data_IF_104855996668
#
_entry.id   IF_104855996668
#
_cell.length_a   1.000
_cell.length_b   1.000
_cell.length_c   1.000
_cell.angle_alpha   90.00
_cell.angle_beta   90.00
_cell.angle_gamma   90.00
#
_symmetry.space_group_name_H-M   'P 1'
#
loop_
_entity.id
_entity.type
_entity.pdbx_description
1 polymer ?
#
# COMPACT_ATOMS: atom_id res chain seq x y z
N UNK A 1 -51.56 15.97 6.31
CA UNK A 1 -50.01 15.18 5.71
C UNK A 1 -50.89 14.61 4.14
N UNK A 2 -50.29 15.89 3.54
CA UNK A 2 -50.69 15.27 1.99
C UNK A 2 -50.29 14.04 1.84
N UNK A 3 -51.55 13.40 0.78
CA UNK A 3 -51.40 12.25 0.56
C UNK A 3 -50.69 12.28 -0.93
N UNK A 4 -49.43 11.67 -1.04
CA UNK A 4 -48.88 11.78 -2.32
C UNK A 4 -49.35 10.66 -3.68
N UNK A 5 -50.41 11.23 -4.42
CA UNK A 5 -51.06 10.65 -5.08
C UNK A 5 -50.12 10.29 -6.86
N UNK A 6 -49.33 9.52 -6.78
CA UNK A 6 -48.62 9.01 -7.96
C UNK A 6 -49.44 8.34 -9.08
N UNK A 7 -50.50 8.97 -9.83
CA UNK A 7 -51.56 8.35 -10.26
C UNK A 7 -50.80 7.98 -11.73
N UNK A 8 -49.76 6.89 -12.11
CA UNK A 8 -49.62 6.13 -13.02
C UNK A 8 -50.36 5.07 -13.25
N UNK A 9 -51.28 5.45 -14.93
CA UNK A 9 -52.35 4.42 -14.75
C UNK A 9 -51.91 3.11 -14.95
N UNK A 10 -51.41 2.22 -13.76
CA UNK A 10 -51.14 0.55 -14.11
C UNK A 10 -52.84 0.32 -13.82
N UNK A 11 -53.11 -0.29 -15.52
CA UNK A 11 -54.35 -1.28 -15.47
C UNK A 11 -53.71 -2.42 -14.88
N UNK A 12 -53.28 -2.78 -14.06
CA UNK A 12 -53.48 -4.61 -12.89
C UNK A 12 -54.39 -4.79 -12.38
N UNK A 13 -54.63 -5.79 -13.46
CA UNK A 13 -56.01 -6.51 -12.96
C UNK A 13 -56.38 -7.10 -11.66
N UNK A 14 -56.00 -6.81 -10.62
CA UNK A 14 -55.96 -7.00 -9.32
C UNK A 14 -56.68 -5.57 -8.65
N UNK A 15 -57.72 -5.32 -8.24
CA UNK A 15 -58.11 -4.30 -7.35
C UNK A 15 -57.70 -4.33 -5.87
N UNK A 16 -56.26 -3.52 -5.65
CA UNK A 16 -55.87 -3.38 -4.39
C UNK A 16 -57.00 -2.58 -3.37
N UNK A 17 -57.13 -3.37 -2.18
CA UNK A 17 -58.51 -2.99 -1.41
C UNK A 17 -57.64 -1.09 -0.64
N UNK A 18 -58.71 -0.48 -0.03
CA UNK A 18 -58.20 0.85 0.71
C UNK A 18 -57.52 0.43 2.09
N UNK A 19 -57.60 -0.77 2.80
CA UNK A 19 -56.84 -1.63 3.53
C UNK A 19 -55.71 -2.22 3.40
N UNK A 20 -55.26 -2.57 2.31
CA UNK A 20 -54.30 -3.07 1.44
C UNK A 20 -52.81 -1.96 1.63
N UNK A 21 -53.17 -0.73 0.58
CA UNK A 21 -52.57 0.60 0.69
C UNK A 21 -52.41 1.07 1.90
N UNK A 22 -53.52 1.17 2.63
CA UNK A 22 -52.73 1.57 4.50
C UNK A 22 -52.24 0.80 4.53
N UNK A 23 -52.29 -0.56 4.63
CA UNK A 23 -51.41 -1.74 5.35
C UNK A 23 -49.80 -1.31 4.48
N UNK A 24 -49.83 -1.16 3.31
CA UNK A 24 -48.30 -0.54 2.82
C UNK A 24 -48.05 -0.02 3.34
N UNK A 25 -48.57 1.41 2.96
CA UNK A 25 -48.19 2.79 3.63
C UNK A 25 -47.33 2.87 4.96
N UNK A 26 -48.61 2.34 6.17
CA UNK A 26 -47.93 2.16 7.00
C UNK A 26 -46.74 1.12 7.61
N UNK A 27 -46.37 0.02 6.43
CA UNK A 27 -45.18 -0.30 6.36
C UNK A 27 -43.46 0.72 6.12
N UNK A 28 -44.13 1.21 4.96
CA UNK A 28 -42.95 2.15 4.70
C UNK A 28 -42.05 2.59 5.90
N UNK A 29 -41.23 2.24 5.36
CA UNK A 29 -39.95 2.98 7.01
C UNK A 29 -38.92 4.42 6.68
N UNK A 30 -39.22 4.11 5.26
CA UNK A 30 -37.86 5.03 4.26
C UNK A 30 -38.81 5.31 2.65
N UNK A 31 -38.83 6.51 2.12
CA UNK A 31 -39.65 7.01 0.95
C UNK A 31 -38.28 7.96 0.30
N UNK A 32 -37.64 7.12 -1.04
CA UNK A 32 -36.63 8.35 -1.60
C UNK A 32 -37.14 8.13 -3.14
N UNK A 33 -36.65 9.80 -3.74
CA UNK A 33 -37.27 9.22 -5.33
C UNK A 33 -36.13 9.64 -6.06
N UNK A 34 -35.58 8.65 -6.74
CA UNK A 34 -34.01 9.10 -7.58
C UNK A 34 -34.56 9.72 -9.12
N UNK A 35 -34.18 10.63 -9.39
CA UNK A 35 -34.39 11.07 -11.15
C UNK A 35 -32.62 11.04 -11.39
N UNK A 36 -32.52 10.32 -12.48
CA UNK A 36 -31.59 10.69 -13.46
C UNK A 36 -32.03 11.27 -15.02
N UNK A 37 -31.33 12.63 -14.93
CA UNK A 37 -31.56 13.11 -15.75
C UNK A 37 -32.61 14.08 -15.88
N UNK A 38 -33.01 14.44 -17.36
CA UNK A 38 -34.50 15.61 -17.76
C UNK A 38 -34.39 16.64 -16.04
N UNK A 39 -35.26 17.70 -16.51
CA UNK A 39 -35.62 19.01 -15.53
C UNK A 39 -35.83 18.64 -14.02
N UNK A 40 -35.44 19.27 -13.41
CA UNK A 40 -35.21 19.03 -12.16
C UNK A 40 -36.81 18.66 -11.20
N UNK A 41 -36.65 17.75 -10.46
CA UNK A 41 -37.84 17.04 -10.24
C UNK A 41 -38.73 18.01 -9.29
N UNK A 42 -40.53 18.15 -9.63
CA UNK A 42 -41.15 18.85 -8.73
C UNK A 42 -42.27 18.21 -8.15
N UNK A 43 -42.82 17.83 -7.22
CA UNK A 43 -44.03 17.23 -6.82
C UNK A 43 -45.02 17.44 -7.34
N UNK A 44 -45.52 16.55 -8.09
CA UNK A 44 -47.08 16.60 -8.87
C UNK A 44 -46.47 16.93 -10.13
N UNK A 45 -45.25 16.52 -10.95
CA UNK A 45 -44.85 17.15 -11.83
C UNK A 45 -45.41 15.55 -12.92
N UNK A 46 -46.22 15.99 -14.23
CA UNK A 46 -46.79 15.10 -14.91
C UNK A 46 -45.45 14.13 -15.42
N UNK A 47 -45.67 13.50 -15.62
CA UNK A 47 -44.91 12.13 -16.23
C UNK A 47 -44.24 12.78 -17.94
N UNK A 48 -45.30 13.56 -18.91
CA UNK A 48 -44.57 13.69 -19.89
C UNK A 48 -43.69 14.73 -20.22
N UNK A 49 -44.27 15.60 -19.33
CA UNK A 49 -43.12 17.30 -19.28
C UNK A 49 -42.14 16.29 -18.70
N UNK A 50 -41.75 15.11 -17.65
CA UNK A 50 -40.22 14.96 -17.46
C UNK A 50 -39.87 14.33 -18.83
N UNK A 51 -40.52 13.38 -19.25
CA UNK A 51 -39.95 12.72 -20.66
C UNK A 51 -39.92 13.93 -21.96
N UNK A 52 -40.60 14.52 -21.85
CA UNK A 52 -39.91 15.54 -22.94
C UNK A 52 -38.83 16.51 -22.45
N UNK A 53 -38.23 17.21 -21.57
CA UNK A 53 -36.82 17.36 -21.04
C UNK A 53 -35.83 16.48 -20.93
N UNK A 54 -35.99 15.00 -20.88
CA UNK A 54 -35.00 14.43 -20.82
C UNK A 54 -34.01 14.47 -22.26
N UNK A 55 -34.90 15.10 -23.48
CA UNK A 55 -33.58 15.17 -24.66
C UNK A 55 -33.01 16.38 -24.51
N UNK A 56 -33.41 17.74 -23.74
CA UNK A 56 -32.51 19.05 -23.84
C UNK A 56 -31.47 18.26 -22.41
N UNK A 57 -31.63 17.46 -21.22
CA UNK A 57 -30.70 17.06 -20.50
C UNK A 57 -30.39 15.83 -19.93
N UNK A 58 -30.00 14.82 -21.27
CA UNK A 58 -29.89 14.01 -21.50
C UNK A 58 -28.41 13.44 -19.97
N UNK A 59 -28.47 12.30 -19.89
CA UNK A 59 -27.80 11.39 -18.90
C UNK A 59 -27.26 10.34 -19.06
N UNK A 60 -25.77 10.01 -18.69
CA UNK A 60 -25.78 8.50 -18.46
C UNK A 60 -26.15 7.74 -17.70
N UNK A 61 -27.21 6.89 -18.09
CA UNK A 61 -28.16 6.01 -17.29
C UNK A 61 -27.32 4.61 -17.36
N UNK A 62 -26.60 3.95 -18.24
CA UNK A 62 -25.32 3.16 -18.23
C UNK A 62 -24.43 3.07 -18.23
N UNK A 63 -23.38 2.81 -18.59
CA UNK A 63 -21.60 2.50 -18.58
C UNK A 63 -22.05 0.90 -18.82
N UNK A 64 -20.92 0.40 -20.29
CA UNK A 64 -20.48 -0.53 -20.17
C UNK A 64 -18.94 -0.63 -19.76
N UNK A 65 -18.28 -1.08 -19.30
CA UNK A 65 -16.63 -1.30 -18.72
C UNK A 65 -16.48 -2.27 -19.24
N UNK A 66 -15.07 -2.15 -19.99
CA UNK A 66 -14.54 -3.30 -20.47
C UNK A 66 -13.16 -3.12 -19.59
N UNK A 67 -12.24 -4.08 -19.48
CA UNK A 67 -10.75 -4.12 -18.75
C UNK A 67 -10.07 -3.08 -19.20
N UNK A 68 -9.24 -2.28 -18.31
CA UNK A 68 -8.60 -1.13 -19.09
C UNK A 68 -7.09 -1.60 -19.85
N UNK A 69 -7.07 -3.05 -19.93
CA UNK A 69 -5.61 -3.19 -20.91
C UNK A 69 -6.76 -3.89 -22.45
N UNK A 70 -7.83 -3.45 -22.57
CA UNK A 70 -8.34 -4.04 -23.87
C UNK A 70 -7.64 -2.72 -24.92
N UNK A 71 -7.52 -1.67 -24.62
CA UNK A 71 -6.80 -0.58 -25.24
C UNK A 71 -5.28 -1.17 -25.94
N UNK A 72 -4.96 -1.91 -25.04
CA UNK A 72 -3.36 -1.97 -25.21
C UNK A 72 -2.74 -2.96 -25.94
N UNK A 73 -2.83 -2.81 -27.03
CA UNK A 73 -2.94 -3.67 -28.46
C UNK A 73 -1.27 -2.99 -29.32
N UNK A 74 -1.13 -4.08 -30.63
CA UNK A 74 0.08 -3.56 -31.39
C UNK A 74 -0.40 -2.95 -32.16
N UNK A 75 -1.87 -2.41 -32.75
CA UNK A 75 -2.64 -1.54 -33.76
C UNK A 75 -2.70 -0.13 -33.16
N UNK A 76 -2.50 -0.20 -31.79
CA UNK A 76 -2.59 1.06 -30.71
C UNK A 76 -1.36 1.85 -30.75
N UNK A 77 -0.32 0.98 -30.35
CA UNK A 77 0.71 1.15 -29.93
C UNK A 77 2.16 -0.05 -30.74
N UNK A 78 2.41 0.47 -31.68
CA UNK A 78 3.16 -0.39 -32.82
C UNK A 78 4.83 0.12 -32.63
N UNK A 79 5.18 0.90 -31.87
CA UNK A 79 6.24 1.19 -31.29
C UNK A 79 7.00 -0.42 -30.43
N UNK A 80 5.92 -0.63 -29.70
CA UNK A 80 6.32 -1.77 -28.86
C UNK A 80 5.78 -3.69 -29.31
N UNK A 81 6.81 -4.81 -29.36
CA UNK A 81 6.42 -5.81 -29.96
C UNK A 81 5.31 -6.29 -28.52
N UNK A 82 4.59 -6.95 -29.67
CA UNK A 82 3.47 -8.09 -29.02
C UNK A 82 3.31 -8.30 -27.28
N UNK A 83 4.92 -8.93 -27.20
CA UNK A 83 5.25 -9.70 -26.02
C UNK A 83 5.68 -8.30 -25.02
N UNK A 84 6.45 -6.95 -25.14
CA UNK A 84 6.26 -6.17 -24.61
C UNK A 84 4.83 -5.95 -24.00
N UNK A 85 3.90 -5.61 -24.80
CA UNK A 85 2.51 -5.23 -24.37
C UNK A 85 1.76 -6.31 -23.49
N UNK A 86 1.94 -7.67 -23.88
CA UNK A 86 1.83 -8.81 -22.84
C UNK A 86 1.85 -8.90 -21.77
N UNK A 87 3.30 -7.64 -21.50
CA UNK A 87 4.03 -7.91 -19.86
C UNK A 87 3.10 -6.39 -19.10
N UNK A 88 3.11 -5.82 -19.98
CA UNK A 88 2.71 -4.50 -19.94
C UNK A 88 0.93 -4.39 -19.27
N UNK A 89 0.21 -5.14 -19.96
CA UNK A 89 -1.20 -5.74 -20.05
C UNK A 89 -1.28 -6.62 -18.38
N UNK A 90 -0.02 -7.80 -18.62
CA UNK A 90 -0.20 -8.44 -16.89
C UNK A 90 -0.33 -7.29 -15.97
N UNK A 91 0.70 -6.55 -15.62
CA UNK A 91 1.30 -5.67 -14.69
C UNK A 91 0.04 -4.70 -14.61
N UNK A 92 -0.88 -4.27 -15.04
CA UNK A 92 -2.06 -3.42 -15.14
C UNK A 92 -3.01 -4.11 -14.31
N UNK A 93 -3.25 -5.16 -15.32
CA UNK A 93 -4.29 -6.50 -14.82
C UNK A 93 -3.84 -6.69 -13.44
N UNK A 94 -2.47 -7.01 -13.13
CA UNK A 94 -1.85 -7.25 -11.23
C UNK A 94 -2.52 -6.02 -10.43
N UNK A 95 -2.21 -4.73 -10.63
CA UNK A 95 -2.34 -3.82 -10.51
C UNK A 95 -3.87 -3.39 -9.87
N UNK A 96 -4.37 -3.44 -10.53
CA UNK A 96 -6.41 -3.82 -10.89
C UNK A 96 -6.87 -4.60 -9.69
N UNK A 97 -6.24 -5.65 -9.61
CA UNK A 97 -6.71 -7.22 -8.68
C UNK A 97 -6.02 -6.76 -7.11
N UNK A 98 -5.15 -6.16 -7.63
CA UNK A 98 -4.77 -5.92 -6.01
C UNK A 98 -5.51 -4.58 -5.44
N UNK A 99 -6.01 -3.37 -6.52
CA UNK A 99 -6.90 -2.74 -6.17
C UNK A 99 -8.23 -3.04 -5.54
N UNK A 100 -8.74 -4.32 -6.23
CA UNK A 100 -10.20 -4.76 -5.51
C UNK A 100 -10.10 -5.61 -4.62
N UNK A 101 -9.21 -6.49 -4.39
CA UNK A 101 -8.62 -7.49 -2.97
C UNK A 101 -8.46 -6.12 -1.97
N UNK A 102 -7.85 -4.93 -2.01
CA UNK A 102 -7.44 -4.07 -0.95
C UNK A 102 -9.07 -3.65 -0.78
N UNK A 103 -9.49 -3.81 -0.92
CA UNK A 103 -11.46 -3.06 -0.98
C UNK A 103 -12.31 -4.13 -0.57
N UNK A 104 -11.37 -5.36 -0.38
CA UNK A 104 -12.53 -6.66 -0.48
C UNK A 104 -12.71 -6.21 1.38
N UNK A 105 -13.45 -6.78 2.16
CA UNK A 105 -14.12 -6.80 3.31
C UNK A 105 -15.11 -8.16 3.12
N UNK A 106 -14.16 -9.57 3.76
CA UNK A 106 -14.85 -10.16 3.88
C UNK A 106 -15.58 -9.96 4.84
N UNK A 107 -16.91 -10.92 5.41
CA UNK A 107 -17.34 -11.36 6.21
C UNK A 107 -18.77 -11.97 6.38
N UNK A 108 -19.73 -12.08 7.64
CA UNK A 108 -20.83 -12.50 7.40
C UNK A 108 -21.88 -11.66 7.34
N UNK A 109 -22.40 -11.97 5.60
CA UNK A 109 -23.49 -10.90 5.09
C UNK A 109 -25.02 -11.19 5.55
N UNK A 110 -25.26 -12.52 6.60
CA UNK A 110 -26.51 -12.60 7.39
C UNK A 110 -26.95 -11.87 8.41
N UNK A 111 -28.24 -10.56 7.82
CA UNK A 111 -28.73 -9.94 9.00
C UNK A 111 -28.93 -10.72 10.37
N UNK A 112 -29.58 -12.42 10.23
CA UNK A 112 -29.87 -12.79 11.30
C UNK A 112 -28.75 -13.46 12.00
N UNK A 113 -27.37 -13.53 11.42
CA UNK A 113 -26.02 -13.86 12.63
C UNK A 113 -25.62 -13.01 13.87
N UNK A 114 -25.43 -14.14 14.76
CA UNK A 114 -24.73 -13.39 15.16
C UNK A 114 -23.43 -12.58 14.83
N UNK A 115 -22.61 -13.09 14.11
CA UNK A 115 -21.66 -12.81 13.70
C UNK A 115 -21.52 -11.89 11.88
N UNK A 116 -23.33 -11.07 12.09
CA UNK A 116 -23.11 -10.48 10.95
C UNK A 116 -22.59 -8.85 11.24
N UNK A 117 -21.80 -8.74 10.13
CA UNK A 117 -20.70 -7.94 9.27
C UNK A 117 -21.26 -6.73 8.43
N UNK A 118 -21.75 -5.84 8.68
CA UNK A 118 -22.65 -4.87 8.17
C UNK A 118 -21.69 -3.99 6.85
N UNK A 119 -20.35 -4.13 7.65
CA UNK A 119 -19.54 -3.49 6.35
C UNK A 119 -19.13 -4.62 5.36
N UNK A 120 -19.21 -5.54 5.28
CA UNK A 120 -18.62 -7.05 4.52
C UNK A 120 -19.69 -6.83 3.53
N UNK A 121 -18.76 -6.53 1.98
CA UNK A 121 -18.87 -6.64 0.63
C UNK A 121 -18.72 -7.86 0.55
N UNK A 122 -17.82 -9.03 0.42
CA UNK A 122 -18.43 -10.06 0.26
C UNK A 122 -18.68 -11.29 1.21
N UNK A 123 -19.21 -12.11 1.06
CA UNK A 123 -19.64 -13.43 1.94
C UNK A 123 -18.17 -14.29 1.96
N UNK A 124 -17.50 -14.80 3.56
CA UNK A 124 -16.61 -15.47 3.85
C UNK A 124 -17.15 -16.42 4.42
N UNK A 125 -18.71 -16.99 4.72
CA UNK A 125 -19.25 -17.61 5.49
C UNK A 125 -18.90 -18.43 6.61
N UNK A 126 -18.55 -16.64 7.44
CA UNK A 126 -18.05 -16.47 8.71
C UNK A 126 -19.39 -16.40 9.76
N UNK A 127 -20.09 -16.88 8.78
CA UNK A 127 -21.68 -16.81 9.88
C UNK A 127 -21.82 -17.42 11.50
N UNK A 128 -21.43 -18.48 11.21
CA UNK A 128 -20.94 -19.35 12.46
C UNK A 128 -20.98 -18.51 13.63
N UNK A 129 -21.34 -19.30 15.00
CA UNK A 129 -20.72 -19.05 15.99
C UNK A 129 -19.22 -19.41 15.81
N UNK A 130 -17.80 -18.51 16.71
CA UNK A 130 -16.65 -18.99 17.00
C UNK A 130 -16.29 -20.30 17.88
N UNK A 131 -15.61 -21.30 17.20
CA UNK A 131 -15.01 -22.59 17.89
C UNK A 131 -13.37 -22.06 18.76
N UNK A 132 -12.66 -20.90 18.86
CA UNK A 132 -11.69 -20.81 18.83
C UNK A 132 -11.61 -19.39 19.39
N UNK A 133 -10.64 -19.27 20.32
CA UNK A 133 -9.94 -17.89 21.13
C UNK A 133 -8.85 -17.87 20.80
N UNK A 134 -8.32 -16.61 20.59
CA UNK A 134 -6.95 -16.18 20.49
C UNK A 134 -6.76 -15.05 21.29
N UNK A 135 -5.28 -14.90 22.17
CA UNK A 135 -5.49 -13.86 22.85
C UNK A 135 -4.03 -13.15 21.87
N UNK A 136 -4.11 -12.18 21.96
CA UNK A 136 -2.61 -10.95 21.49
C UNK A 136 -1.77 -11.05 22.15
N UNK A 137 -0.42 -11.19 21.51
CA UNK A 137 1.14 -11.14 22.75
C UNK A 137 1.74 -10.50 22.38
N UNK A 138 1.80 -9.07 20.80
CA UNK A 138 3.29 -8.48 20.02
C UNK A 138 3.88 -9.25 18.80
N UNK A 139 4.43 -8.52 18.78
CA UNK A 139 5.16 -8.80 17.26
C UNK A 139 6.50 -8.81 18.23
N UNK A 140 7.44 -9.43 17.44
CA UNK A 140 9.22 -8.84 17.14
C UNK A 140 9.37 -9.61 15.65
N UNK A 141 10.48 -8.57 15.66
CA UNK A 141 11.49 -8.96 14.25
C UNK A 141 12.49 -9.65 14.59
N UNK A 142 12.93 -10.20 14.10
CA UNK A 142 14.80 -10.69 13.98
C UNK A 142 15.63 -10.30 12.94
N UNK A 143 16.93 -10.00 12.99
CA UNK A 143 17.39 -10.12 11.65
C UNK A 143 19.10 -10.77 11.65
N UNK A 144 19.14 -11.27 11.00
CA UNK A 144 20.53 -12.09 11.27
C UNK A 144 21.08 -11.21 9.54
N UNK A 145 22.60 -10.51 9.97
CA UNK A 145 23.50 -10.47 9.12
C UNK A 145 24.76 -11.99 8.70
N UNK A 146 25.34 -11.57 7.79
CA UNK A 146 26.68 -12.26 7.92
C UNK A 146 27.80 -11.80 9.00
N UNK A 147 28.70 -12.63 9.08
CA UNK A 147 30.02 -12.08 9.99
C UNK A 147 30.76 -11.17 9.36
N UNK A 148 31.27 -10.18 9.63
CA UNK A 148 32.32 -8.72 8.84
C UNK A 148 31.95 -7.89 8.06
N UNK A 149 30.77 -7.57 8.04
CA UNK A 149 30.15 -5.85 7.63
C UNK A 149 29.49 -5.52 8.72
N UNK A 150 29.28 -3.59 8.82
CA UNK A 150 29.04 -2.69 9.53
C UNK A 150 27.71 -3.33 10.13
N UNK A 151 27.52 -3.26 11.24
CA UNK A 151 26.16 -3.73 11.71
C UNK A 151 24.94 -2.85 11.41
N UNK A 152 24.30 -3.14 10.46
CA UNK A 152 23.03 -2.43 10.22
C UNK A 152 21.23 -3.42 10.58
N UNK A 153 21.87 -4.06 11.48
CA UNK A 153 20.56 -4.59 11.78
C UNK A 153 20.01 -3.82 12.91
N UNK A 154 20.19 -2.76 13.44
CA UNK A 154 20.14 -2.13 14.51
C UNK A 154 18.40 -0.99 14.57
N UNK A 155 18.46 -1.08 13.29
CA UNK A 155 16.91 -0.39 12.79
C UNK A 155 15.85 -0.81 12.01
N UNK A 156 16.53 -2.09 12.13
CA UNK A 156 15.42 -3.27 11.44
C UNK A 156 15.20 -4.48 12.30
N UNK A 157 16.03 -4.85 13.49
CA UNK A 157 15.34 -5.14 14.69
C UNK A 157 13.79 -4.67 15.30
N UNK A 158 12.78 -5.56 15.46
CA UNK A 158 11.98 -5.00 16.47
C UNK A 158 11.94 -5.87 17.72
N UNK A 159 12.04 -5.07 18.78
CA UNK A 159 11.63 -5.70 19.65
C UNK A 159 9.93 -6.18 20.02
N UNK A 160 9.66 -6.82 21.05
CA UNK A 160 8.11 -7.05 21.27
C UNK A 160 8.16 -6.18 22.46
N UNK A 161 7.40 -5.01 22.22
CA UNK A 161 6.68 -4.33 23.10
C UNK A 161 6.50 -4.27 23.81
N UNK A 162 5.78 -5.60 24.25
CA UNK A 162 5.70 -6.43 26.09
C UNK A 162 6.83 -6.82 26.78
N UNK A 163 7.77 -7.69 26.22
CA UNK A 163 9.02 -7.82 27.00
C UNK A 163 10.19 -7.38 26.54
N UNK A 164 10.13 -6.42 25.87
CA UNK A 164 11.16 -5.26 25.64
C UNK A 164 12.64 -6.08 25.02
N UNK A 165 11.99 -7.30 24.75
CA UNK A 165 13.64 -7.96 23.76
C UNK A 165 12.59 -9.00 22.52
N UNK A 166 13.57 -10.09 21.44
CA UNK A 166 12.93 -10.33 20.96
C UNK A 166 12.53 -11.53 20.83
N UNK A 167 11.90 -11.75 21.84
CA UNK A 167 10.93 -13.28 21.94
C UNK A 167 9.17 -12.81 22.84
N UNK A 168 7.92 -13.60 22.94
CA UNK A 168 7.08 -13.68 23.30
C UNK A 168 7.05 -13.70 24.79
N UNK A 169 5.96 -13.06 25.37
CA UNK A 169 5.48 -12.93 26.93
C UNK A 169 5.20 -14.33 27.10
N UNK A 170 5.62 -14.89 28.52
CA UNK A 170 5.35 -16.40 28.75
C UNK A 170 4.22 -16.49 28.59
N UNK A 171 4.16 -18.08 27.93
CA UNK A 171 3.07 -18.75 27.70
C UNK A 171 2.38 -18.67 26.31
N UNK A 172 2.93 -17.36 25.78
CA UNK A 172 2.75 -17.15 23.89
C UNK A 172 3.59 -18.20 23.12
N UNK A 173 3.10 -18.46 22.22
CA UNK A 173 3.62 -18.76 21.16
C UNK A 173 4.28 -17.78 19.96
N UNK A 174 5.36 -17.94 19.48
CA UNK A 174 6.06 -16.82 18.16
C UNK A 174 5.53 -17.97 17.32
N UNK A 175 4.72 -17.51 15.96
CA UNK A 175 4.17 -17.88 14.79
C UNK A 175 5.04 -16.90 13.81
N UNK A 176 5.57 -17.13 12.80
CA UNK A 176 6.46 -16.48 11.33
C UNK A 176 4.93 -15.86 10.49
N UNK A 177 5.20 -14.56 10.36
CA UNK A 177 4.30 -13.96 9.99
C UNK A 177 5.47 -13.54 7.88
N UNK A 178 6.22 -13.46 8.24
CA UNK A 178 7.30 -12.84 7.25
C UNK A 178 8.09 -12.94 6.87
N UNK A 179 8.76 -13.29 5.91
CA UNK A 179 10.80 -13.00 6.16
C UNK A 179 10.93 -12.66 4.44
N UNK A 180 11.85 -11.61 4.87
CA UNK A 180 12.75 -11.02 4.23
C UNK A 180 14.20 -11.48 3.67
N UNK A 181 14.36 -11.21 2.45
CA UNK A 181 15.68 -11.41 2.48
C UNK A 181 16.00 -9.88 1.23
N UNK A 182 16.81 -9.30 2.01
CA UNK A 182 17.18 -7.28 1.31
C UNK A 182 18.43 -7.79 0.75
N UNK A 183 19.01 -6.95 -0.38
CA UNK A 183 20.11 -6.75 -0.70
C UNK A 183 20.65 -5.64 -0.69
N UNK A 184 21.37 -4.92 -0.14
CA UNK A 184 21.78 -3.59 -0.14
C UNK A 184 23.33 -3.31 -0.86
N UNK A 185 23.94 -2.54 -2.01
CA UNK A 185 24.83 -2.27 -2.33
C UNK A 185 25.50 -1.36 -1.41
N UNK A 186 26.59 -1.99 -1.20
CA UNK A 186 27.47 -0.73 -0.39
C UNK A 186 28.28 -0.08 -1.32
N UNK A 187 28.47 0.89 -1.02
CA UNK A 187 29.02 2.80 -2.22
C UNK A 187 30.46 2.56 -0.84
N UNK A 188 31.88 2.55 -2.09
CA UNK A 188 32.73 2.79 -1.63
C UNK A 188 33.29 4.06 -2.57
N UNK A 189 32.99 5.25 -1.44
CA UNK A 189 33.46 6.49 -1.90
C UNK A 189 35.12 6.32 -2.47
N UNK A 190 35.76 6.57 -3.83
CA UNK A 190 37.09 6.74 -3.94
C UNK A 190 37.03 8.39 -4.64
N UNK A 191 37.98 8.81 -4.18
CA UNK A 191 38.42 10.67 -4.70
C UNK A 191 39.60 10.34 -5.18
N UNK A 192 40.16 10.65 -6.47
CA UNK A 192 40.67 10.96 -6.69
C UNK A 192 41.67 13.12 -7.20
N UNK A 193 42.25 13.20 -7.06
CA UNK A 193 43.03 14.42 -7.58
C UNK A 193 42.06 15.13 -8.95
N UNK A 194 41.86 16.52 -9.27
CA UNK A 194 41.38 16.46 -10.61
C UNK A 194 41.48 18.02 -10.35
N UNK A 195 41.33 18.68 -12.09
CA UNK A 195 41.43 20.08 -11.92
C UNK A 195 43.02 20.68 -12.07
N UNK A 196 43.12 22.04 -12.80
CA UNK A 196 44.42 22.33 -13.44
C UNK A 196 45.17 22.69 -12.06
N UNK A 197 46.39 22.00 -12.06
CA UNK A 197 47.27 21.81 -11.17
C UNK A 197 47.06 20.88 -9.73
N UNK A 198 45.64 19.53 -10.45
CA UNK A 198 45.68 18.37 -9.14
C UNK A 198 45.16 19.82 -7.73
N UNK A 199 44.74 20.37 -7.56
CA UNK A 199 44.60 21.56 -6.18
C UNK A 199 42.95 21.30 -6.21
N UNK A 200 42.22 20.18 -6.85
CA UNK A 200 40.83 19.72 -6.83
C UNK A 200 40.41 18.37 -6.19
N UNK A 201 39.83 17.74 -5.89
CA UNK A 201 39.55 16.33 -5.38
C UNK A 201 37.84 16.27 -5.47
N UNK A 202 37.94 15.26 -6.50
CA UNK A 202 36.86 14.57 -6.87
C UNK A 202 36.68 13.43 -6.87
N UNK A 203 35.47 13.01 -5.85
CA UNK A 203 35.15 11.63 -5.40
C UNK A 203 34.09 11.39 -6.27
N UNK A 204 33.74 9.90 -6.39
CA UNK A 204 32.82 9.24 -6.81
C UNK A 204 32.61 8.03 -5.63
N UNK A 205 31.39 7.35 -5.88
CA UNK A 205 31.10 6.01 -5.38
C UNK A 205 30.94 5.29 -6.28
N UNK A 206 31.70 4.21 -5.78
CA UNK A 206 31.68 3.17 -6.75
C UNK A 206 30.71 1.83 -5.65
N UNK A 207 29.76 1.39 -6.40
CA UNK A 207 29.16 0.23 -5.83
C UNK A 207 30.43 -0.84 -5.64
N UNK A 208 29.98 -1.45 -4.25
CA UNK A 208 30.96 -2.19 -3.43
C UNK A 208 30.39 -3.86 -3.43
N UNK A 209 30.31 -4.05 -2.23
CA UNK A 209 29.92 -5.29 -2.50
C UNK A 209 28.47 -5.37 -2.22
N UNK A 210 27.58 -6.45 -2.50
CA UNK A 210 26.45 -6.39 -2.17
C UNK A 210 26.06 -6.91 -0.72
N UNK A 211 25.80 -6.44 0.31
CA UNK A 211 25.20 -6.93 1.19
C UNK A 211 24.10 -8.00 1.36
N UNK A 212 23.95 -8.23 2.33
CA UNK A 212 22.35 -9.49 2.05
C UNK A 212 21.92 -9.09 3.50
N UNK A 213 20.85 -8.97 3.96
CA UNK A 213 19.94 -8.84 5.43
C UNK A 213 19.18 -10.11 5.16
N UNK A 214 18.90 -10.90 6.13
CA UNK A 214 17.65 -11.87 6.21
C UNK A 214 16.79 -11.26 7.50
N UNK A 215 15.76 -10.71 7.46
CA UNK A 215 14.51 -10.10 8.78
C UNK A 215 13.59 -11.06 8.52
N UNK A 216 13.04 -11.95 9.96
CA UNK A 216 11.51 -12.23 10.29
C UNK A 216 11.07 -11.61 10.79
N UNK A 217 9.74 -11.62 10.90
CA UNK A 217 8.50 -10.62 11.64
C UNK A 217 7.87 -12.15 11.96
N UNK A 218 7.71 -12.20 13.48
CA UNK A 218 6.74 -12.75 13.87
C UNK A 218 5.80 -12.37 14.89
N UNK A 219 4.41 -13.09 15.17
CA UNK A 219 3.36 -12.80 15.67
C UNK A 219 3.50 -13.75 17.31
N UNK A 220 2.87 -13.26 18.23
CA UNK A 220 2.65 -13.52 19.41
C UNK A 220 1.23 -13.95 19.99
N UNK A 221 1.11 -15.21 19.83
CA UNK A 221 -0.50 -15.33 20.46
C UNK A 221 -0.66 -16.54 21.35
N UNK A 222 -1.67 -16.72 21.80
CA UNK A 222 -2.04 -17.99 22.51
C UNK A 222 -3.27 -18.56 21.54
N UNK A 223 -3.59 -19.53 21.74
CA UNK A 223 -4.63 -20.05 21.09
C UNK A 223 -5.49 -21.54 22.11
N UNK A 224 -6.75 -21.12 21.75
CA UNK A 224 -7.53 -22.54 22.85
C UNK A 224 -8.82 -22.62 21.88
N UNK A 225 -9.19 -23.89 21.76
CA UNK A 225 -10.58 -24.70 21.13
C UNK A 225 -11.72 -24.51 21.75
N UNK A 226 -12.23 -24.45 21.85
CA UNK A 226 -13.83 -24.24 22.89
C UNK A 226 -13.88 -26.15 22.93
N UNK A 227 -14.36 -26.01 24.29
CA UNK A 227 -14.42 -27.63 24.73
C UNK A 227 -15.63 -27.63 24.48
N UNK A 228 -16.63 -26.41 24.77
CA UNK A 228 -18.23 -26.94 24.80
C UNK A 228 -18.68 -25.25 23.74
N UNK A 229 -20.06 -26.00 23.35
CA UNK A 229 -21.30 -24.92 22.93
C UNK A 229 -21.56 -24.10 22.98
N UNK A 230 -21.21 -24.41 25.01
CA UNK A 230 -21.50 -23.14 26.26
C UNK A 230 -20.35 -22.11 26.40
N UNK A 231 -18.76 -22.41 25.63
CA UNK A 231 -17.83 -21.71 26.12
C UNK A 231 -17.75 -20.01 25.28
N UNK A 232 -17.79 -19.40 26.59
CA UNK A 232 -18.06 -17.65 25.68
C UNK A 232 -16.69 -16.94 25.34
N UNK A 233 -16.26 -16.41 24.56
CA UNK A 233 -15.38 -15.69 24.21
C UNK A 233 -14.78 -14.92 25.48
N UNK A 234 -14.04 -15.07 25.93
CA UNK A 234 -13.41 -14.53 27.17
C UNK A 234 -12.20 -13.84 26.89
N UNK A 235 -11.96 -12.50 26.99
CA UNK A 235 -10.72 -11.42 26.55
C UNK A 235 -10.03 -11.33 27.81
N UNK A 236 -9.45 -12.06 28.57
CA UNK A 236 -8.57 -11.79 29.86
C UNK A 236 -7.26 -11.48 29.60
N UNK A 237 -7.18 -11.01 28.86
CA UNK A 237 -5.18 -10.92 27.89
C UNK A 237 -4.99 -9.76 29.14
N UNK A 238 -3.69 -9.36 29.17
CA UNK A 238 -3.56 -8.28 29.83
C UNK A 238 -2.78 -7.16 28.32
N UNK A 239 -2.66 -7.85 27.34
CA UNK A 239 -2.71 -7.50 25.96
C UNK A 239 -3.73 -7.53 25.05
N UNK A 240 -4.51 -6.22 24.81
CA UNK A 240 -5.45 -6.48 23.87
C UNK A 240 -4.90 -5.49 22.74
N UNK A 241 -5.12 -5.99 21.33
CA UNK A 241 -5.30 -5.60 20.24
C UNK A 241 -6.08 -4.57 20.02
N UNK A 242 -5.91 -3.06 19.85
CA UNK A 242 -5.83 -1.79 19.83
C UNK A 242 -6.77 -1.57 18.05
N UNK A 243 -6.67 -2.41 17.06
CA UNK A 243 -6.15 -2.44 15.69
C UNK A 243 -5.41 -1.70 15.48
N UNK A 244 -5.32 -1.55 13.69
CA UNK A 244 -4.22 -1.03 13.02
C UNK A 244 -4.61 -0.41 12.13
N UNK A 245 -3.69 0.82 11.75
CA UNK A 245 -3.85 2.09 10.66
C UNK A 245 -2.36 1.96 9.77
N UNK A 246 -2.77 2.73 8.51
CA UNK A 246 -1.08 3.04 8.04
C UNK A 246 -1.26 4.28 7.43
N UNK A 247 -0.62 5.28 6.46
CA UNK A 247 -0.48 6.71 5.89
C UNK A 247 -1.72 6.78 5.13
N UNK A 248 -2.67 5.73 4.41
CA UNK A 248 -3.35 5.39 3.56
C UNK A 248 -4.55 4.93 4.71
N UNK A 249 -4.69 3.82 5.46
CA UNK A 249 -5.80 3.22 5.75
C UNK A 249 -5.89 3.75 7.43
N UNK A 250 -7.66 4.19 7.91
CA UNK A 250 -7.74 4.24 9.13
C UNK A 250 -7.88 2.90 9.74
N UNK A 251 -7.75 2.82 11.10
CA UNK A 251 -8.06 2.16 12.37
C UNK A 251 -9.84 1.91 12.56
N UNK A 252 -10.30 0.41 11.90
CA UNK A 252 -11.69 -0.08 12.09
C UNK A 252 -11.85 -0.15 13.51
N UNK A 253 -11.76 0.42 14.66
CA UNK A 253 -11.79 0.20 15.94
C UNK A 253 -12.07 2.11 16.55
N UNK A 254 -11.10 2.72 15.39
CA UNK A 254 -11.25 4.27 16.01
C UNK A 254 -11.86 4.91 14.67
N UNK A 255 -12.02 4.31 13.49
CA UNK A 255 -12.34 4.71 12.26
C UNK A 255 -11.59 6.25 11.84
N UNK A 256 -10.22 6.12 12.25
CA UNK A 256 -9.51 7.26 12.40
C UNK A 256 -7.85 6.67 12.27
N UNK A 257 -7.11 7.46 11.58
CA UNK A 257 -5.59 6.75 11.61
C UNK A 257 -4.78 7.23 13.38
N UNK A 258 -5.73 6.61 14.14
CA UNK A 258 -5.30 7.39 15.77
C UNK A 258 -5.75 6.06 16.22
N UNK A 259 -4.36 5.71 17.78
CA UNK A 259 -5.00 4.46 18.70
C UNK A 259 -6.23 5.01 19.20
N UNK A 260 -6.81 4.09 19.86
CA UNK A 260 -7.37 4.22 20.91
C UNK A 260 -6.86 4.81 22.35
N UNK A 261 -7.92 5.89 23.00
CA UNK A 261 -7.21 5.99 24.41
C UNK A 261 -6.16 5.26 25.30
N UNK A 262 -5.54 5.89 25.81
CA UNK A 262 -4.46 4.92 26.75
C UNK A 262 -3.62 3.79 25.69
N UNK A 263 -3.77 3.60 24.02
CA UNK A 263 -2.86 2.29 23.76
C UNK A 263 -1.89 3.41 23.18
N UNK A 264 -0.42 2.77 23.06
CA UNK A 264 0.36 3.36 22.40
C UNK A 264 0.35 2.72 21.12
N UNK A 265 1.36 3.26 19.71
CA UNK A 265 1.78 3.10 18.68
C UNK A 265 2.95 2.09 18.33
N UNK A 266 3.18 1.31 17.61
CA UNK A 266 4.38 0.67 17.20
C UNK A 266 4.09 0.19 15.53
N UNK A 267 5.20 0.55 15.19
CA UNK A 267 5.46 0.71 14.12
C UNK A 267 5.78 -0.86 12.92
N UNK A 268 5.38 -1.84 13.09
CA UNK A 268 5.61 -3.10 12.42
C UNK A 268 6.40 -3.50 11.27
N UNK A 269 6.25 -3.04 10.31
CA UNK A 269 6.56 -2.89 9.01
C UNK A 269 6.40 -2.10 7.70
N UNK A 270 6.89 -1.23 7.43
CA UNK A 270 6.66 -0.26 6.20
C UNK A 270 5.43 0.65 7.18
N UNK A 271 4.50 1.07 6.63
CA UNK A 271 3.87 2.12 6.88
C UNK A 271 2.52 1.41 7.92
N UNK A 272 2.77 0.13 8.39
CA UNK A 272 1.86 -0.30 9.48
C UNK A 272 1.75 -0.17 11.01
N UNK A 273 1.32 1.10 11.30
CA UNK A 273 0.68 1.20 12.73
C UNK A 273 0.02 0.36 13.70
N UNK A 274 0.31 -0.13 14.58
CA UNK A 274 -0.31 -1.06 15.81
C UNK A 274 -0.71 -0.39 16.88
N UNK A 275 -1.66 -0.74 17.56
CA UNK A 275 -2.08 -0.22 18.54
C UNK A 275 -2.02 -1.69 19.54
N UNK A 276 -1.58 -0.93 20.74
CA UNK A 276 -1.28 -1.98 22.22
C UNK A 276 -1.51 -1.30 23.50
N UNK A 277 -1.88 -1.73 24.30
CA UNK A 277 -2.07 -1.26 25.74
C UNK A 277 -0.82 -1.89 26.33
N UNK A 278 -0.61 -0.77 27.60
CA UNK A 278 0.65 -1.07 28.57
C UNK A 278 0.49 -1.92 29.29
N UNK A 279 -1.22 -1.46 29.83
CA UNK A 279 -2.00 -1.74 31.20
C UNK A 279 -2.92 -2.38 30.70
N UNK A 280 -3.45 -3.21 31.79
CA UNK A 280 -4.49 -4.13 31.72
C UNK A 280 -5.85 -3.41 31.88
N UNK A 281 -6.18 -3.29 30.53
CA UNK A 281 -7.49 -2.87 30.25
C UNK A 281 -8.66 -3.87 30.26
N UNK A 282 -9.91 -3.64 30.71
CA UNK A 282 -11.37 -4.09 30.34
C UNK A 282 -11.37 -4.49 28.93
N UNK A 283 -11.65 -5.30 28.21
CA UNK A 283 -11.73 -5.42 27.03
C UNK A 283 -13.10 -5.13 26.19
N UNK A 284 -13.81 -5.07 27.26
CA UNK A 284 -15.06 -4.78 27.00
C UNK A 284 -15.87 -3.96 25.84
N UNK A 285 -15.24 -3.15 25.24
CA UNK A 285 -15.42 -2.12 24.06
C UNK A 285 -13.99 -2.51 23.19
N UNK A 286 -13.59 -3.84 23.04
CA UNK A 286 -12.01 -4.12 21.52
C UNK A 286 -13.20 -4.77 21.12
N UNK A 287 -12.87 -5.49 20.03
CA UNK A 287 -13.44 -7.02 18.93
C UNK A 287 -12.21 -7.83 19.77
N UNK A 288 -13.23 -8.99 19.48
CA UNK A 288 -12.06 -10.37 19.76
C UNK A 288 -11.27 -10.54 19.06
N UNK A 289 -10.17 -11.04 19.23
CA UNK A 289 -8.69 -11.16 18.39
C UNK A 289 -8.33 -12.64 18.30
N UNK A 290 -8.80 -12.58 16.76
CA UNK A 290 -9.02 -14.02 15.80
C UNK A 290 -7.63 -14.49 14.98
N UNK A 291 -6.52 -13.96 15.34
CA UNK A 291 -5.31 -14.19 14.86
C UNK A 291 -4.45 -13.18 13.45
N UNK A 292 -3.31 -13.71 12.68
CA UNK A 292 -2.91 -13.11 12.05
C UNK A 292 -2.34 -13.62 10.64
N UNK A 293 -2.29 -13.57 9.49
CA UNK A 293 -2.04 -14.08 8.65
C UNK A 293 -0.93 -13.05 7.15
N UNK A 294 -0.49 -13.65 6.40
CA UNK A 294 0.35 -13.16 5.33
C UNK A 294 -0.24 -13.97 3.79
N UNK A 295 0.23 -12.64 2.80
CA UNK A 295 0.56 -13.48 1.50
C UNK A 295 1.33 -14.72 1.51
N UNK A 296 1.98 -15.52 2.34
CA UNK A 296 2.81 -16.53 2.64
C UNK A 296 2.81 -17.28 3.76
N UNK A 297 2.16 -16.46 4.25
CA UNK A 297 1.74 -17.17 6.15
C UNK A 297 0.33 -17.59 6.41
N UNK A 298 0.04 -18.78 6.87
CA UNK A 298 -1.72 -18.78 6.97
C UNK A 298 -1.26 -18.13 8.90
N UNK A 299 -3.24 -18.74 9.04
CA UNK A 299 -3.40 -18.37 10.49
C UNK A 299 -3.05 -19.63 10.93
N UNK A 300 -2.33 -19.21 11.95
CA UNK A 300 -1.80 -20.47 13.30
C UNK A 300 -3.01 -20.89 13.96
N UNK A 301 -4.00 -20.51 13.77
CA UNK A 301 -5.34 -20.98 14.93
C UNK A 301 -6.33 -22.29 13.74
N UNK A 302 -5.62 -21.83 12.83
CA UNK A 302 -6.48 -22.82 11.40
C UNK A 302 -5.14 -24.09 11.83
N UNK A 303 -5.90 -25.43 11.87
CA UNK A 303 -5.21 -26.88 11.57
C UNK A 303 -5.66 -27.61 10.75
N UNK A 304 -4.46 -27.50 8.83
CA UNK A 304 -3.70 -26.77 8.87
C UNK A 304 -3.92 -25.17 9.21
N UNK A 305 -2.58 -24.40 9.18
CA UNK A 305 -2.49 -23.26 8.95
C UNK A 305 -3.39 -22.01 7.33
N UNK A 306 -4.40 -21.91 7.65
CA UNK A 306 -4.88 -21.25 6.10
C UNK A 306 -4.84 -19.91 6.32
N UNK A 307 -4.99 -19.25 4.87
CA UNK A 307 -4.84 -17.75 4.21
C UNK A 307 -6.08 -17.22 4.74
N UNK A 308 -6.94 -17.43 6.22
CA UNK A 308 -8.20 -17.32 6.19
C UNK A 308 -8.63 -16.85 7.57
N UNK A 309 -9.77 -16.60 8.32
CA UNK A 309 -9.81 -16.31 9.23
C UNK A 309 -10.64 -17.41 10.06
N UNK A 310 -10.38 -17.59 11.19
CA UNK A 310 -11.45 -18.72 11.77
C UNK A 310 -12.75 -18.94 11.51
N UNK A 311 -13.75 -19.38 11.83
CA UNK A 311 -15.51 -19.20 12.04
C UNK A 311 -15.39 -18.21 12.94
N UNK A 312 -16.07 -17.22 12.47
CA UNK A 312 -17.02 -16.43 13.48
C UNK A 312 -16.22 -14.81 13.27
N UNK A 313 -15.12 -14.77 12.69
CA UNK A 313 -14.45 -13.72 12.44
C UNK A 313 -13.78 -13.27 11.12
N UNK A 314 -13.78 -12.08 11.08
CA UNK A 314 -13.93 -11.09 9.71
C UNK A 314 -12.21 -10.94 9.48
N UNK A 315 -12.45 -10.70 8.38
CA UNK A 315 -10.60 -10.30 7.81
C UNK A 315 -10.76 -8.92 7.44
N UNK A 316 -9.62 -8.15 8.39
CA UNK A 316 -9.36 -7.00 8.00
C UNK A 316 -7.66 -6.40 7.78
N UNK A 317 -7.71 -5.74 6.16
CA UNK A 317 -6.34 -5.55 5.87
C UNK A 317 -5.65 -4.63 6.88
N UNK A 318 -4.51 -4.84 7.60
CA UNK A 318 -3.28 -3.98 8.08
C UNK A 318 -2.27 -3.43 7.33
N UNK A 319 -1.89 -3.73 5.90
CA UNK A 319 -1.20 -2.89 5.19
C UNK A 319 -0.20 -3.99 4.55
N UNK A 320 0.63 -3.02 3.81
CA UNK A 320 1.77 -3.84 2.85
C UNK A 320 2.82 -4.13 4.02
N UNK A 321 3.15 -5.34 3.90
CA UNK A 321 4.73 -5.55 4.84
C UNK A 321 5.58 -5.27 3.54
N UNK A 322 5.75 -5.37 2.98
CA UNK A 322 6.95 -5.24 1.24
C UNK A 322 6.34 -4.98 0.53
N UNK A 323 6.64 -5.16 -0.40
CA UNK A 323 6.14 -5.03 -2.42
C UNK A 323 5.36 -5.36 -2.80
N UNK A 324 4.88 -6.90 -1.98
CA UNK A 324 3.81 -8.29 -2.67
C UNK A 324 3.00 -8.66 -1.82
N UNK A 325 3.56 -8.37 -0.26
CA UNK A 325 2.42 -8.80 0.54
C UNK A 325 1.76 -8.28 1.51
N UNK A 326 0.48 -8.35 1.36
CA UNK A 326 0.04 -7.88 2.64
C UNK A 326 -0.25 -8.33 3.93
N UNK A 327 -0.37 -7.79 5.08
CA UNK A 327 -1.11 -8.89 6.40
C UNK A 327 -2.16 -8.64 6.80
N UNK A 328 -2.86 -9.63 7.56
CA UNK A 328 -4.06 -9.67 7.72
C UNK A 328 -4.54 -10.12 9.24
N UNK A 329 -5.42 -8.92 9.43
CA UNK A 329 -6.11 -9.49 11.07
C UNK A 329 -7.18 -10.12 11.13
N UNK A 330 -7.90 -11.04 12.41
CA UNK A 330 -8.88 -11.34 12.03
C UNK A 330 -9.68 -10.76 13.34
N UNK A 331 -10.71 -10.43 13.26
CA UNK A 331 -11.84 -9.37 13.85
C UNK A 331 -13.05 -9.64 14.39
N UNK A 332 -13.73 -9.96 15.63
CA UNK A 332 -14.97 -10.41 16.11
C UNK A 332 -15.65 -9.07 17.03
N UNK A 333 -16.14 -8.49 15.92
CA UNK A 333 -17.00 -7.29 17.05
C UNK A 333 -17.75 -7.72 18.05
N UNK A 334 -18.17 -7.28 18.97
CA UNK A 334 -18.66 -7.97 20.44
C UNK A 334 -20.54 -6.92 19.84
N UNK A 335 -21.09 -5.79 18.80
CA UNK A 335 -21.60 -5.44 18.86
C UNK A 335 -21.69 -4.66 17.29
N UNK A 336 -22.84 -5.09 16.86
CA UNK A 336 -23.44 -4.13 15.23
C UNK A 336 -22.61 -3.07 15.28
N UNK A 337 -22.91 -2.19 16.10
CA UNK A 337 -22.51 -0.73 16.31
C UNK A 337 -21.07 -0.33 16.64
N UNK A 338 -20.66 -1.06 17.05
CA UNK A 338 -18.74 -1.45 17.39
C UNK A 338 -18.24 -0.41 16.32
N UNK A 339 -18.86 -0.90 14.74
CA UNK A 339 -18.33 -0.22 14.01
C UNK A 339 -19.32 0.83 13.38
N UNK A 340 -18.98 2.17 13.02
CA UNK A 340 -20.21 3.45 13.22
C UNK A 340 -20.12 4.02 11.60
N UNK A 341 -18.96 3.97 11.16
CA UNK A 341 -19.20 4.25 9.34
C UNK A 341 -18.28 3.64 8.42
N UNK A 342 -19.03 3.35 7.33
CA UNK A 342 -18.49 2.03 6.39
C UNK A 342 -17.10 3.09 6.04
N UNK A 343 -16.16 2.00 5.79
CA UNK A 343 -14.49 2.24 5.60
C UNK A 343 -14.48 2.95 4.28
N UNK A 344 -13.31 3.83 4.36
CA UNK A 344 -13.23 4.37 2.90
C UNK A 344 -12.67 3.16 1.98
N UNK A 345 -13.00 4.11 0.82
CA UNK A 345 -12.36 3.24 -0.38
C UNK A 345 -11.05 3.18 -0.48
N UNK A 346 -9.93 2.48 -0.20
CA UNK A 346 -8.15 2.83 -0.21
C UNK A 346 -7.62 2.73 -1.87
N UNK A 347 -7.26 3.93 -1.62
CA UNK A 347 -6.41 4.23 -3.28
C UNK A 347 -4.89 3.63 -3.60
N UNK A 348 -4.72 3.40 -4.91
CA UNK A 348 -3.43 2.78 -5.08
C UNK A 348 -2.34 4.46 -4.51
N UNK A 349 -0.87 4.38 -4.97
CA UNK A 349 -0.50 3.23 -5.00
C UNK A 349 -0.45 2.59 -3.23
N UNK A 350 -0.36 1.00 -3.40
CA UNK A 350 -0.81 0.22 -2.09
C UNK A 350 0.69 -0.12 -1.31
N UNK A 351 1.88 0.05 -2.36
CA UNK A 351 3.22 -0.81 -2.06
C UNK A 351 4.14 0.48 -2.49
N UNK A 352 5.26 0.39 -1.05
CA UNK A 352 6.07 1.50 -1.67
C UNK A 352 7.09 1.28 -2.58
N UNK A 353 7.38 2.10 -3.79
CA UNK A 353 8.08 1.64 -5.05
C UNK A 353 9.71 2.41 -4.60
N UNK A 354 10.52 1.27 -4.51
CA UNK A 354 11.83 0.98 -3.92
C UNK A 354 12.38 1.58 -5.70
N UNK A 355 12.86 3.04 -5.47
CA UNK A 355 13.26 3.11 -7.35
C UNK A 355 14.85 2.83 -7.15
N UNK A 356 15.52 2.39 -6.55
CA UNK A 356 17.14 2.49 -5.71
C UNK A 356 17.14 0.45 -6.42
N UNK A 357 15.96 -0.45 -6.56
CA UNK A 357 16.65 -1.51 -6.68
C UNK A 357 16.42 -2.24 -8.11
N UNK A 358 15.81 -1.25 -9.01
CA UNK A 358 15.39 -0.96 -10.33
C UNK A 358 16.84 -0.87 -11.61
N UNK A 359 17.65 -0.72 -10.65
CA UNK A 359 19.64 -0.72 -11.83
C UNK A 359 20.00 -1.73 -11.52
N UNK A 360 19.52 -2.63 -10.22
CA UNK A 360 20.48 -4.10 -10.56
C UNK A 360 19.87 -5.31 -11.42
N UNK A 361 18.71 -5.36 -11.78
CA UNK A 361 17.92 -6.66 -12.75
C UNK A 361 18.69 -6.58 -13.69
N UNK A 362 18.61 -4.98 -14.50
CA UNK A 362 19.40 -4.77 -15.54
C UNK A 362 20.48 -5.32 -15.84
N UNK A 363 21.82 -5.48 -14.53
CA UNK A 363 22.46 -5.16 -15.28
C UNK A 363 23.18 -6.84 -14.47
N UNK A 364 22.14 -8.14 -14.30
CA UNK A 364 22.41 -9.38 -13.98
C UNK A 364 22.25 -9.88 -15.08
N UNK A 365 21.59 -9.53 -16.57
CA UNK A 365 21.26 -10.48 -17.17
C UNK A 365 22.56 -10.16 -18.55
N UNK A 366 23.39 -9.07 -18.40
CA UNK A 366 24.51 -9.14 -18.85
C UNK A 366 25.54 -10.08 -18.53
N UNK A 367 25.78 -10.78 -17.61
CA UNK A 367 26.91 -11.37 -17.38
C UNK A 367 26.96 -12.76 -17.34
N UNK A 368 26.09 -13.20 -18.11
CA UNK A 368 26.06 -14.68 -18.65
C UNK A 368 26.31 -15.43 -19.66
N UNK A 369 26.44 -14.55 -20.54
CA UNK A 369 27.47 -14.45 -21.98
C UNK A 369 28.45 -13.72 -22.24
N UNK A 370 29.74 -14.17 -22.02
CA UNK A 370 31.26 -14.73 -22.44
C UNK A 370 32.05 -15.27 -21.50
N UNK A 371 31.99 -16.48 -22.01
CA UNK A 371 33.74 -17.70 -21.54
C UNK A 371 34.10 -18.02 -22.94
N UNK A 372 34.69 -17.75 -23.87
CA UNK A 372 35.49 -17.96 -24.45
C UNK A 372 36.33 -17.81 -25.19
N UNK A 373 37.53 -17.32 -25.30
CA UNK A 373 38.56 -17.69 -26.40
C UNK A 373 39.77 -16.93 -26.03
N UNK A 374 40.65 -17.48 -25.03
CA UNK A 374 42.02 -17.48 -25.48
C UNK A 374 42.87 -16.74 -26.12
N UNK A 375 44.37 -15.99 -26.69
CA UNK A 375 44.74 -15.15 -27.64
C UNK A 375 45.21 -15.46 -28.54
N UNK A 376 44.80 -15.31 -29.62
CA UNK A 376 46.05 -15.66 -31.00
C UNK A 376 47.04 -14.12 -31.33
N UNK A 377 48.22 -14.03 -30.98
CA UNK A 377 49.29 -12.76 -30.99
C UNK A 377 48.89 -12.73 -33.17
N UNK A 378 49.68 -11.60 -33.34
CA UNK A 378 50.46 -10.65 -34.48
C UNK A 378 50.37 -9.46 -34.19
N UNK A 379 51.47 -8.42 -33.79
CA UNK A 379 52.31 -7.89 -34.66
C UNK A 379 51.68 -6.66 -35.37
N UNK A 380 52.56 -5.21 -34.63
CA UNK A 380 53.90 -4.22 -35.25
C UNK A 380 53.00 -3.32 -36.03
N UNK A 381 53.57 -1.83 -35.79
CA UNK A 381 54.20 -1.06 -37.00
C UNK A 381 53.06 0.17 -36.95
N UNK A 382 52.92 1.70 -37.01
CA UNK A 382 54.11 2.25 -37.14
C UNK A 382 53.55 3.61 -36.76
N UNK A 383 54.05 4.83 -35.66
CA UNK A 383 55.17 5.76 -35.95
C UNK A 383 54.23 6.74 -36.86
N UNK A 384 54.06 8.03 -36.54
CA UNK A 384 54.56 9.32 -37.08
C UNK A 384 54.47 10.49 -36.19
N UNK A 385 55.49 11.15 -35.85
CA UNK A 385 55.72 12.63 -35.13
C UNK A 385 55.79 13.47 -36.07
N UNK A 386 54.93 14.38 -36.00
CA UNK A 386 55.36 15.67 -36.59
C UNK A 386 55.62 16.81 -35.29
N UNK A 387 56.73 17.83 -35.60
CA UNK A 387 57.13 18.55 -34.94
C UNK A 387 57.31 19.96 -35.27
N UNK A 388 55.81 20.96 -34.53
CA UNK A 388 55.99 22.05 -35.43
C UNK A 388 56.30 23.10 -34.53
N UNK A 389 57.85 23.54 -34.66
CA UNK A 389 58.21 25.14 -33.40
C UNK A 389 57.54 25.90 -33.69
N UNK A 390 57.09 26.48 -32.64
CA UNK A 390 56.21 27.69 -33.21
C UNK A 390 57.16 28.43 -31.35
N UNK A 391 57.49 29.77 -31.75
CA UNK A 391 58.25 30.44 -30.85
C UNK A 391 57.96 31.60 -30.02
N UNK A 392 58.32 31.09 -28.68
CA UNK A 392 57.69 31.54 -27.33
C UNK A 392 57.13 32.88 -27.05
N UNK A 393 56.95 33.60 -28.08
CA UNK A 393 56.57 34.90 -28.21
C UNK A 393 55.07 34.65 -28.60
N UNK A 394 54.84 33.89 -29.61
CA UNK A 394 53.15 34.40 -29.73
C UNK A 394 52.57 33.28 -28.67
N UNK A 395 52.65 32.78 -27.79
CA UNK A 395 51.88 32.15 -26.73
C UNK A 395 51.82 32.91 -25.92
N UNK A 396 52.66 33.90 -25.19
CA UNK A 396 52.15 35.09 -24.30
C UNK A 396 51.26 35.87 -24.77
N UNK A 397 51.00 36.25 -25.64
CA UNK A 397 50.17 37.59 -25.86
C UNK A 397 48.90 36.74 -26.38
N UNK A 398 48.46 35.28 -26.78
CA UNK A 398 47.08 34.32 -26.51
C UNK A 398 47.05 34.00 -25.37
N UNK A 399 47.89 33.78 -24.54
CA UNK A 399 47.31 33.87 -23.13
C UNK A 399 46.79 34.92 -21.85
N UNK A 400 47.33 35.85 -22.46
CA UNK A 400 46.59 37.29 -21.88
C UNK A 400 45.47 37.18 -21.80
N UNK A 401 45.51 37.47 -23.82
CA UNK A 401 43.82 37.58 -24.09
C UNK A 401 43.06 36.71 -23.59
N UNK A 402 43.22 35.09 -23.25
CA UNK A 402 42.38 34.71 -22.83
C UNK A 402 41.75 34.86 -21.04
N UNK A 403 43.12 35.52 -20.64
CA UNK A 403 43.00 35.62 -19.10
C UNK A 403 42.02 36.78 -19.37
N UNK A 404 42.23 37.64 -19.74
CA UNK A 404 41.29 39.09 -19.81
C UNK A 404 39.76 38.67 -19.89
N UNK A 405 39.49 37.78 -21.22
CA UNK A 405 38.27 37.35 -22.04
C UNK A 405 37.80 36.67 -20.52
N UNK A 406 38.36 35.83 -19.73
CA UNK A 406 37.95 34.67 -18.43
C UNK A 406 37.58 36.24 -17.17
N UNK A 407 38.27 37.00 -17.25
CA UNK A 407 38.21 38.51 -15.85
C UNK A 407 36.94 38.86 -15.96
N UNK A 408 36.19 39.31 -17.68
CA UNK A 408 35.36 40.31 -17.98
C UNK A 408 34.30 39.12 -17.89
N UNK A 409 34.29 37.66 -18.03
CA UNK A 409 33.41 36.98 -18.41
C UNK A 409 32.86 36.70 -16.85
N UNK A 410 33.80 36.41 -15.66
CA UNK A 410 33.51 36.21 -14.64
C UNK A 410 33.39 37.57 -13.41
N UNK A 411 33.49 39.01 -14.10
CA UNK A 411 32.66 40.19 -13.88
C UNK A 411 31.31 40.13 -13.84
N UNK A 412 30.84 39.56 -15.45
CA UNK A 412 29.51 39.50 -16.21
C UNK A 412 28.91 38.95 -15.07
N UNK A 413 29.11 37.84 -15.02
CA UNK A 413 28.60 36.81 -14.08
C UNK A 413 28.29 37.31 -12.34
N UNK A 414 29.31 37.90 -11.81
CA UNK A 414 29.11 38.19 -10.74
C UNK A 414 28.06 39.38 -10.60
N UNK A 415 27.91 40.42 -11.67
CA UNK A 415 26.76 41.25 -11.68
C UNK A 415 25.40 40.60 -11.73
N UNK A 416 25.31 39.36 -12.69
CA UNK A 416 23.73 38.57 -12.97
C UNK A 416 23.61 37.94 -11.75
N UNK A 417 24.62 37.30 -10.35
CA UNK A 417 24.42 37.41 -9.13
C UNK A 417 23.87 37.81 -8.67
N UNK A 418 24.40 39.47 -8.13
CA UNK A 418 23.75 40.82 -7.55
C UNK A 418 22.43 40.70 -8.11
N UNK A 419 21.98 40.65 -9.41
CA UNK A 419 21.17 41.21 -9.77
C UNK A 419 19.67 40.31 -9.28
N UNK A 420 19.89 38.34 -8.91
CA UNK A 420 19.35 37.85 -8.66
C UNK A 420 18.99 37.80 -7.16
N UNK A 421 19.73 38.38 -6.62
CA UNK A 421 19.58 38.12 -5.13
C UNK A 421 18.90 39.59 -4.63
N UNK A 422 18.11 40.45 -5.65
CA UNK A 422 17.48 41.35 -5.24
C UNK A 422 15.99 40.98 -5.16
N UNK A 423 15.80 39.82 -5.94
CA UNK A 423 14.15 39.33 -6.64
C UNK A 423 13.70 38.35 -5.73
N UNK A 424 14.38 37.85 -4.45
CA UNK A 424 13.94 36.74 -3.61
C UNK A 424 13.28 37.17 -2.31
N UNK A 425 13.19 38.79 -2.13
CA UNK A 425 13.34 39.50 -0.68
C UNK A 425 11.63 39.83 -0.85
N UNK A 426 10.69 39.88 -2.36
CA UNK A 426 9.17 40.42 -2.13
C UNK A 426 8.22 39.36 -2.85
N UNK A 427 8.33 37.83 -2.27
CA UNK A 427 7.08 37.75 -1.98
C UNK A 427 7.13 36.71 -1.21
N UNK A 428 6.25 37.12 -0.44
CA UNK A 428 6.08 36.74 1.36
C UNK A 428 4.47 36.21 0.76
#
# INVERSE_FOLDING_TARGET
MDTFNFSAAFSSGSSFSSADIDKYTKGITHKIIHKKGGSVFVLGQDIQSWQASVRTNPVVVRRTIENITSFIQTDKISELSEIELTRVRQEINKAVSVYVERNVIYGCMSPASESFNWVANVDDGACKNPNTTAKFGGFYRTCDEKPGLIRKCGSYQLNNFHTGGLSCPSGFRASVLHNLTQYEPTYTQQCKSCGFLWFSSCCKDIPGKIDRRNTVLYTCSIFSKFKSSSDVLRDDSPYVYGGSFTSRSVNPITNSATCPQRFAVAKIANDINVCFTRQTITATGFPFFGGFYSCNQGNTLLEPPEQKCPEGYSIYIMGAIDTECLLYVCLKFRNFNDLTQYPSVVLPPFFEIDIRNQTVETASETSLNSKDTTPSKSTNRNTEKATLGISITALAVTLVAIIVVIIIRMKKNRQRQAANNYHVDETL
#
